data_IF_540986805607
#
_entry.id   IF_540986805607
#
_cell.length_a   1.000
_cell.length_b   1.000
_cell.length_c   1.000
_cell.angle_alpha   90.00
_cell.angle_beta   90.00
_cell.angle_gamma   90.00
#
_symmetry.space_group_name_H-M   'P 1'
#
loop_
_entity.id
_entity.type
_entity.pdbx_description
1 polymer ?
#
# COMPACT_ATOMS: atom_id res chain seq x y z
N UNK A 1 -36.17 -11.59 47.96
CA UNK A 1 -37.22 -13.11 47.48
C UNK A 1 -38.63 -12.24 47.58
N UNK A 2 -39.70 -12.55 46.75
CA UNK A 2 -40.83 -12.36 46.45
C UNK A 2 -41.47 -10.43 46.29
N UNK A 3 -41.57 -10.14 45.24
CA UNK A 3 -43.26 -10.12 44.52
C UNK A 3 -44.12 -9.05 44.74
N UNK A 4 -44.06 -7.87 43.83
CA UNK A 4 -45.21 -8.10 42.94
C UNK A 4 -46.43 -7.75 43.19
N UNK A 5 -47.20 -6.65 42.58
CA UNK A 5 -48.31 -6.64 42.40
C UNK A 5 -49.35 -5.47 43.72
N UNK A 6 -49.95 -4.91 43.02
CA UNK A 6 -51.02 -4.21 42.09
C UNK A 6 -51.61 -3.30 42.45
N UNK A 7 -52.26 -2.15 41.41
CA UNK A 7 -53.14 -1.27 40.74
C UNK A 7 -54.06 -0.85 41.84
N UNK A 8 -54.60 0.21 41.95
CA UNK A 8 -55.81 0.77 41.11
C UNK A 8 -56.61 2.01 41.40
N UNK A 9 -56.80 3.14 40.89
CA UNK A 9 -58.33 4.01 41.24
C UNK A 9 -58.78 4.50 41.98
N UNK A 10 -59.40 5.57 42.15
CA UNK A 10 -59.80 6.68 41.22
C UNK A 10 -60.44 8.02 41.71
N UNK A 11 -60.19 8.97 41.31
CA UNK A 11 -61.77 10.03 41.07
C UNK A 11 -62.51 10.07 42.34
N UNK A 12 -62.16 11.94 42.65
CA UNK A 12 -63.22 12.69 42.90
C UNK A 12 -62.73 14.22 43.36
N UNK A 13 -63.42 15.21 42.71
CA UNK A 13 -64.94 15.47 42.15
C UNK A 13 -65.27 16.80 41.71
N UNK A 14 -65.92 17.60 40.68
CA UNK A 14 -66.38 18.85 40.70
C UNK A 14 -66.98 19.81 41.72
N UNK A 15 -66.65 20.71 41.81
CA UNK A 15 -67.99 21.85 42.24
C UNK A 15 -67.72 23.21 41.76
N UNK A 16 -68.99 23.62 40.79
CA UNK A 16 -69.67 24.97 39.96
C UNK A 16 -69.50 25.89 41.41
N UNK A 17 -68.92 27.30 40.63
CA UNK A 17 -70.27 28.27 40.81
C UNK A 17 -70.00 29.43 39.90
N UNK A 18 -71.13 29.79 39.27
CA UNK A 18 -71.83 30.81 38.48
C UNK A 18 -70.68 32.23 38.53
N UNK A 19 -70.56 32.47 36.32
CA UNK A 19 -72.14 33.15 35.87
C UNK A 19 -71.80 34.51 36.10
N UNK A 20 -71.62 34.93 34.87
CA UNK A 20 -72.19 36.49 34.07
C UNK A 20 -71.77 37.40 33.95
N UNK A 21 -71.23 38.14 33.14
CA UNK A 21 -71.68 39.19 32.74
C UNK A 21 -71.24 39.83 31.05
N UNK A 22 -71.62 39.33 29.91
CA UNK A 22 -71.51 39.82 28.29
C UNK A 22 -71.31 41.30 28.13
N UNK A 23 -70.26 41.85 27.62
CA UNK A 23 -70.32 42.69 26.83
C UNK A 23 -69.60 42.49 25.27
N UNK A 24 -70.27 43.41 24.66
CA UNK A 24 -70.49 43.03 22.78
C UNK A 24 -69.44 43.55 22.30
N UNK A 25 -68.69 43.47 20.97
CA UNK A 25 -68.08 43.93 20.09
C UNK A 25 -68.15 45.36 19.66
N UNK A 26 -67.16 46.24 18.95
CA UNK A 26 -67.54 45.70 17.49
C UNK A 26 -66.44 44.92 16.48
N UNK A 27 -66.94 44.61 15.41
CA UNK A 27 -66.26 44.28 14.26
C UNK A 27 -65.14 45.42 13.27
N UNK A 28 -64.31 45.30 12.79
CA UNK A 28 -63.69 44.52 11.96
C UNK A 28 -62.56 45.11 11.02
N UNK A 29 -61.68 44.46 10.12
CA UNK A 29 -61.14 43.12 9.62
C UNK A 29 -59.72 43.08 9.12
N UNK A 30 -59.37 42.28 8.90
CA UNK A 30 -57.97 41.77 8.08
C UNK A 30 -56.60 42.24 8.25
N UNK A 31 -55.89 41.57 8.49
CA UNK A 31 -54.51 41.42 8.04
C UNK A 31 -53.39 40.33 8.79
N UNK A 32 -53.74 39.08 8.57
CA UNK A 32 -52.55 38.44 7.82
C UNK A 32 -51.29 38.39 8.43
N UNK A 33 -51.51 36.59 9.07
CA UNK A 33 -50.71 35.97 9.18
C UNK A 33 -48.79 36.27 8.76
N UNK A 34 -48.06 37.20 10.02
CA UNK A 34 -46.38 36.80 9.65
C UNK A 34 -45.75 35.95 10.93
N UNK A 35 -46.40 34.85 10.28
CA UNK A 35 -45.61 33.76 11.51
C UNK A 35 -45.47 32.25 10.14
N UNK A 36 -44.12 31.89 10.35
CA UNK A 36 -43.73 31.31 9.20
C UNK A 36 -43.01 31.70 7.94
N UNK A 37 -41.89 32.18 8.19
CA UNK A 37 -40.35 31.68 7.41
C UNK A 37 -39.23 32.22 8.19
N UNK A 38 -38.88 31.65 9.23
CA UNK A 38 -37.67 31.32 10.07
C UNK A 38 -37.38 29.74 9.30
N UNK A 39 -37.36 29.86 7.85
CA UNK A 39 -36.81 28.54 6.91
C UNK A 39 -35.04 29.29 6.96
N UNK A 40 -34.56 27.75 7.65
CA UNK A 40 -32.96 28.05 7.42
C UNK A 40 -32.63 28.36 5.91
N UNK A 41 -31.93 29.12 5.82
CA UNK A 41 -30.80 29.53 4.89
C UNK A 41 -29.76 28.36 5.24
N UNK A 42 -30.45 27.08 5.54
CA UNK A 42 -29.11 25.84 4.96
C UNK A 42 -28.92 26.58 3.45
N UNK A 43 -27.92 26.83 3.60
CA UNK A 43 -27.08 26.70 2.45
C UNK A 43 -26.73 25.41 2.18
N UNK A 44 -27.45 24.42 1.67
CA UNK A 44 -26.27 23.73 0.87
C UNK A 44 -25.77 24.33 -0.27
N UNK A 45 -24.98 25.04 0.03
CA UNK A 45 -24.14 24.81 -1.12
C UNK A 45 -23.71 23.00 -1.17
N UNK A 46 -24.67 22.24 -1.56
CA UNK A 46 -23.97 21.17 -2.16
C UNK A 46 -23.34 21.28 -3.44
N UNK A 47 -21.67 21.77 -3.28
CA UNK A 47 -21.58 21.85 -4.65
C UNK A 47 -21.56 20.36 -4.99
N UNK A 48 -22.04 20.64 -6.28
CA UNK A 48 -22.18 19.64 -7.29
C UNK A 48 -20.98 18.89 -7.71
N UNK A 49 -20.30 18.60 -7.04
CA UNK A 49 -19.11 17.49 -7.23
C UNK A 49 -19.62 16.95 -9.02
N UNK A 50 -20.28 17.41 -9.28
CA UNK A 50 -20.59 16.16 -10.94
C UNK A 50 -19.45 17.07 -12.09
N UNK A 51 -18.63 15.86 -12.15
CA UNK A 51 -17.79 15.82 -13.03
C UNK A 51 -16.04 16.26 -12.72
N UNK A 52 -15.75 15.70 -11.67
CA UNK A 52 -13.97 15.62 -11.51
C UNK A 52 -13.37 15.32 -12.47
N UNK A 53 -14.11 14.38 -13.01
CA UNK A 53 -13.30 13.86 -14.37
C UNK A 53 -13.05 14.53 -15.78
N UNK A 54 -14.07 15.91 -15.61
CA UNK A 54 -13.81 16.59 -16.69
C UNK A 54 -12.91 17.20 -17.06
N UNK A 55 -12.12 17.06 -18.44
CA UNK A 55 -11.33 18.42 -18.59
C UNK A 55 -10.89 19.22 -17.35
N UNK A 56 -9.45 18.72 -16.75
CA UNK A 56 -8.09 19.26 -16.56
C UNK A 56 -7.18 18.39 -17.62
N UNK A 57 -7.00 19.09 -19.12
CA UNK A 57 -6.49 18.45 -19.80
C UNK A 57 -5.38 19.90 -19.83
N UNK A 58 -4.41 19.71 -18.71
CA UNK A 58 -3.09 20.81 -18.70
C UNK A 58 -2.48 20.30 -17.41
N UNK A 59 -0.51 20.02 -18.47
CA UNK A 59 0.08 19.58 -17.87
C UNK A 59 0.26 20.40 -16.76
N UNK A 60 1.26 19.90 -15.79
CA UNK A 60 1.82 20.75 -14.83
C UNK A 60 1.18 21.93 -13.86
N UNK A 61 0.38 21.84 -12.53
CA UNK A 61 0.77 22.61 -11.27
C UNK A 61 0.15 21.96 -10.43
N UNK A 62 -0.30 22.78 -8.95
CA UNK A 62 -1.09 22.72 -8.13
C UNK A 62 -1.91 23.80 -8.31
N UNK A 63 -3.14 23.37 -9.26
CA UNK A 63 -4.24 24.51 -9.72
C UNK A 63 -4.92 25.35 -8.22
N UNK A 64 -4.72 25.94 -7.33
CA UNK A 64 -5.89 26.23 -6.45
C UNK A 64 -6.57 27.08 -7.56
N UNK A 65 -7.49 26.27 -7.54
CA UNK A 65 -9.23 26.61 -8.24
C UNK A 65 -9.97 27.41 -6.89
N UNK A 66 -9.47 28.78 -6.32
CA UNK A 66 -10.27 29.50 -5.71
C UNK A 66 -11.83 30.34 -6.85
N UNK A 67 -12.34 29.40 -6.33
CA UNK A 67 -14.07 29.97 -6.83
C UNK A 67 -14.49 30.87 -6.43
N UNK A 68 -14.32 32.33 -7.40
CA UNK A 68 -14.79 33.70 -6.84
C UNK A 68 -16.09 33.93 -6.63
N UNK A 69 -16.89 33.56 -5.42
CA UNK A 69 -17.74 34.78 -4.92
C UNK A 69 -17.13 35.13 -3.59
N UNK A 70 -16.65 36.15 -3.89
CA UNK A 70 -16.74 37.76 -2.91
C UNK A 70 -15.41 37.45 -1.87
N UNK A 71 -14.38 38.15 -2.36
CA UNK A 71 -13.13 38.98 -1.63
C UNK A 71 -13.71 38.69 0.05
N UNK A 72 -12.18 37.27 0.36
CA UNK A 72 -11.58 37.68 1.17
C UNK A 72 -10.20 36.70 1.02
N UNK A 73 -9.23 37.66 0.55
CA UNK A 73 -8.05 36.84 0.12
C UNK A 73 -7.19 36.54 1.07
N UNK A 74 -7.46 35.15 0.89
CA UNK A 74 -6.25 34.50 1.87
C UNK A 74 -5.19 33.79 1.00
N UNK A 75 -4.08 34.52 0.80
CA UNK A 75 -2.71 34.52 0.05
C UNK A 75 -2.57 33.05 0.93
N UNK A 76 -2.49 32.13 0.10
CA UNK A 76 -1.45 30.60 0.43
C UNK A 76 -0.17 30.84 0.49
N UNK A 77 0.38 31.40 1.11
CA UNK A 77 1.85 31.21 1.64
C UNK A 77 2.32 30.09 2.05
N UNK A 78 2.77 29.01 0.93
CA UNK A 78 3.60 27.63 1.13
C UNK A 78 2.80 26.88 1.91
N UNK A 79 1.82 26.32 1.04
CA UNK A 79 1.71 24.35 1.09
C UNK A 79 3.14 23.62 0.46
N UNK A 80 4.18 24.41 1.27
CA UNK A 80 5.37 23.75 1.10
C UNK A 80 5.84 22.63 2.15
N UNK A 81 4.83 22.74 3.25
CA UNK A 81 4.81 22.26 4.56
C UNK A 81 4.09 20.96 4.57
N UNK A 82 3.50 20.32 3.96
CA UNK A 82 2.35 19.08 3.53
C UNK A 82 3.14 17.90 3.06
N UNK A 83 3.31 16.99 4.16
CA UNK A 83 3.70 15.88 3.76
C UNK A 83 2.59 14.91 3.17
N UNK A 84 2.05 14.78 1.91
CA UNK A 84 1.32 14.31 1.30
C UNK A 84 1.38 12.99 0.45
N UNK A 85 1.12 11.85 1.15
CA UNK A 85 2.09 10.79 0.46
C UNK A 85 0.89 9.46 0.04
N UNK A 86 0.87 8.79 -1.55
CA UNK A 86 0.25 8.10 -1.65
C UNK A 86 0.45 6.82 -2.03
N UNK A 87 0.64 5.81 -2.15
CA UNK A 87 1.13 4.69 -2.43
C UNK A 87 0.28 3.29 -3.17
N UNK A 88 -0.03 2.92 -3.88
CA UNK A 88 -0.66 1.24 -4.62
C UNK A 88 -0.02 0.92 -4.27
N UNK A 89 0.11 -0.08 -3.50
CA UNK A 89 0.31 -1.86 -3.13
C UNK A 89 -0.36 -2.93 -3.90
N UNK A 90 0.52 -4.22 -4.29
CA UNK A 90 0.43 -4.95 -5.05
C UNK A 90 -1.13 -5.76 -5.14
N UNK A 91 -1.62 -5.51 -3.46
CA UNK A 91 -2.78 -5.96 -3.25
C UNK A 91 -4.15 -5.09 -3.73
N UNK A 92 -3.60 -4.25 -4.60
CA UNK A 92 -5.01 -3.44 -5.56
C UNK A 92 -5.58 -2.87 -4.16
N UNK A 93 -4.19 -2.28 -3.26
CA UNK A 93 -5.12 -1.31 -1.58
C UNK A 93 -4.42 -0.18 -2.21
N UNK A 94 -5.28 1.04 -2.56
CA UNK A 94 -4.70 2.46 -2.31
C UNK A 94 -4.75 3.43 -0.73
N UNK A 95 -3.39 3.36 -0.62
CA UNK A 95 -3.12 3.84 0.65
C UNK A 95 -2.38 6.02 0.48
N UNK A 96 -3.11 6.72 1.42
CA UNK A 96 -3.03 7.89 0.90
C UNK A 96 -2.81 8.70 2.67
N UNK A 97 -2.10 9.04 2.97
CA UNK A 97 -1.66 10.06 4.20
C UNK A 97 -1.17 11.15 4.16
N UNK A 98 -1.73 11.85 5.18
CA UNK A 98 -1.11 13.60 4.81
C UNK A 98 -1.10 13.71 6.09
N UNK A 99 -0.33 14.71 6.66
CA UNK A 99 0.02 15.64 7.82
C UNK A 99 0.14 17.21 7.12
N UNK A 100 -0.87 17.90 7.80
CA UNK A 100 -1.27 19.38 8.15
C UNK A 100 -1.02 20.41 9.37
N UNK A 101 0.10 20.02 9.57
CA UNK A 101 0.79 20.63 11.25
C UNK A 101 0.69 22.07 10.98
N UNK A 102 0.59 22.90 10.09
CA UNK A 102 0.59 24.11 10.04
C UNK A 102 -1.01 24.99 10.66
N UNK A 103 -2.23 24.53 9.86
CA UNK A 103 -3.52 24.76 10.00
C UNK A 103 -4.18 24.91 11.83
N UNK A 104 -4.17 25.85 11.53
CA UNK A 104 -5.30 26.33 13.20
C UNK A 104 -6.28 25.35 14.10
N UNK A 105 -6.11 25.47 15.24
CA UNK A 105 -6.80 23.87 15.84
C UNK A 105 -8.10 23.83 15.43
N UNK A 106 -8.52 25.11 15.17
CA UNK A 106 -10.39 24.98 14.96
C UNK A 106 -10.93 24.79 13.32
N UNK A 107 -9.96 24.28 12.18
CA UNK A 107 -9.75 24.48 10.98
C UNK A 107 -10.35 22.44 11.26
N UNK A 108 -11.39 22.48 10.54
CA UNK A 108 -12.19 21.08 9.96
C UNK A 108 -11.60 20.55 8.50
N UNK A 109 -11.52 19.36 8.68
CA UNK A 109 -10.48 19.10 7.17
C UNK A 109 -11.63 17.97 6.53
N UNK A 110 -11.63 18.07 5.25
CA UNK A 110 -12.67 16.39 4.75
C UNK A 110 -11.74 16.57 3.65
N UNK A 111 -11.42 15.19 3.16
CA UNK A 111 -11.04 14.22 2.41
C UNK A 111 -11.42 13.70 1.31
N UNK A 112 -11.41 14.12 0.43
CA UNK A 112 -12.38 13.47 -0.99
C UNK A 112 -11.19 12.80 -1.56
N UNK A 113 -11.52 11.32 -1.84
CA UNK A 113 -10.33 10.40 -3.14
C UNK A 113 -11.67 10.11 -3.54
N UNK A 114 -11.37 10.74 -5.12
CA UNK A 114 -11.63 10.32 -6.41
C UNK A 114 -10.84 9.67 -7.18
N UNK A 115 -11.40 8.21 -8.20
CA UNK A 115 -10.43 7.79 -9.24
C UNK A 115 -11.29 7.86 -10.39
N UNK A 116 -10.49 8.50 -11.36
CA UNK A 116 -11.16 9.24 -12.87
C UNK A 116 -10.38 7.63 -13.84
N UNK A 117 -11.41 7.09 -14.61
CA UNK A 117 -11.49 6.08 -15.50
C UNK A 117 -12.13 6.52 -16.74
N UNK A 118 -11.05 7.49 -17.26
CA UNK A 118 -12.05 8.08 -18.61
C UNK A 118 -13.23 9.33 -17.97
N UNK A 119 -14.36 8.76 -18.41
CA UNK A 119 -15.80 9.84 -17.58
C UNK A 119 -16.03 9.11 -16.27
N UNK A 120 -15.76 8.36 -16.33
CA UNK A 120 -16.43 7.86 -15.13
C UNK A 120 -15.40 7.77 -13.47
N UNK A 121 -16.41 8.54 -12.21
CA UNK A 121 -15.35 8.63 -11.30
C UNK A 121 -15.69 7.31 -10.27
N UNK A 122 -15.27 6.84 -8.92
CA UNK A 122 -15.09 6.27 -7.90
C UNK A 122 -14.98 6.79 -7.06
N UNK A 123 -16.01 7.06 -6.10
CA UNK A 123 -15.89 8.05 -5.75
C UNK A 123 -15.55 7.63 -4.23
N UNK A 124 -14.83 7.77 -2.85
CA UNK A 124 -15.02 7.38 -1.60
C UNK A 124 -16.03 7.93 -0.79
N UNK A 125 -16.87 6.94 -0.49
CA UNK A 125 -18.42 7.45 -0.18
C UNK A 125 -18.45 8.40 1.19
N UNK A 126 -17.42 8.21 2.14
CA UNK A 126 -17.95 8.68 3.80
C UNK A 126 -16.78 10.10 3.08
N UNK A 127 -17.51 11.44 3.67
CA UNK A 127 -17.13 12.62 3.90
C UNK A 127 -17.15 13.11 5.27
N UNK A 128 -16.94 12.13 6.36
CA UNK A 128 -15.96 12.21 7.38
C UNK A 128 -15.40 14.07 7.63
N UNK A 129 -15.31 14.52 8.88
CA UNK A 129 -14.12 15.37 9.45
C UNK A 129 -13.16 14.39 9.55
N UNK A 130 -12.15 14.54 8.79
CA UNK A 130 -10.65 14.05 8.82
C UNK A 130 -9.93 14.33 9.94
N UNK A 131 -9.00 13.74 10.31
CA UNK A 131 -7.98 14.28 11.60
C UNK A 131 -7.13 15.19 10.49
N UNK A 132 -5.90 16.24 11.29
CA UNK A 132 -5.25 16.80 10.74
C UNK A 132 -4.21 16.26 10.11
N UNK A 133 -3.85 14.93 10.66
CA UNK A 133 -3.16 13.84 10.63
C UNK A 133 -3.70 12.80 10.34
N UNK A 134 -3.72 12.11 9.13
CA UNK A 134 -4.37 11.18 8.77
C UNK A 134 -3.92 10.17 7.80
N UNK A 135 -4.65 8.95 7.32
CA UNK A 135 -4.52 8.15 6.32
C UNK A 135 -5.65 7.52 6.10
N UNK A 136 -6.21 7.27 4.87
CA UNK A 136 -7.29 6.45 4.21
C UNK A 136 -6.57 5.52 3.07
N UNK A 137 -6.90 4.80 3.41
CA UNK A 137 -6.95 3.30 2.35
C UNK A 137 -8.28 3.07 1.19
N UNK A 138 -8.00 3.03 0.16
CA UNK A 138 -9.92 2.63 -0.64
C UNK A 138 -8.68 1.13 -1.53
N UNK A 139 -9.62 0.39 -1.47
CA UNK A 139 -9.54 -0.84 -2.36
C UNK A 139 -9.92 -0.94 -3.60
N UNK A 140 -8.98 -1.07 -5.03
CA UNK A 140 -9.37 -0.41 -6.21
C UNK A 140 -9.85 -1.72 -6.49
N UNK A 141 -10.82 -1.69 -7.60
CA UNK A 141 -10.93 -2.73 -8.58
C UNK A 141 -9.65 -2.72 -10.04
N UNK A 142 -9.76 -3.88 -10.34
CA UNK A 142 -8.78 -3.45 -11.84
C UNK A 142 -9.25 -2.73 -12.95
N UNK A 143 -8.87 -1.50 -12.72
CA UNK A 143 -8.90 -0.21 -13.15
C UNK A 143 -7.30 0.22 -14.12
N UNK A 144 -7.42 -0.33 -15.10
CA UNK A 144 -6.22 0.38 -16.03
C UNK A 144 -6.19 1.38 -16.52
N UNK A 145 -4.94 2.29 -15.96
CA UNK A 145 -4.74 3.78 -16.38
C UNK A 145 -5.97 4.54 -15.41
N UNK A 146 -6.20 5.05 -13.84
CA UNK A 146 -6.63 6.00 -13.93
C UNK A 146 -6.11 6.95 -13.40
N UNK A 147 -6.73 8.41 -13.50
CA UNK A 147 -5.77 9.64 -12.51
C UNK A 147 -6.67 9.17 -11.45
N UNK A 148 -5.75 9.47 -9.83
CA UNK A 148 -6.18 9.72 -8.79
C UNK A 148 -5.75 11.51 -8.59
N UNK A 149 -7.04 11.86 -7.71
CA UNK A 149 -7.75 13.14 -7.76
C UNK A 149 -8.15 12.96 -6.05
N UNK A 150 -7.03 13.67 -5.33
CA UNK A 150 -7.34 14.17 -4.27
C UNK A 150 -7.95 15.31 -3.91
N UNK A 151 -9.03 15.78 -3.19
CA UNK A 151 -9.57 16.82 -2.53
C UNK A 151 -9.47 17.49 -0.95
N UNK A 152 -8.83 18.24 -0.85
CA UNK A 152 -8.84 18.57 0.82
C UNK A 152 -9.88 19.68 1.16
N UNK A 153 -10.35 19.53 1.81
CA UNK A 153 -11.48 20.78 1.94
C UNK A 153 -11.84 21.31 3.42
N UNK A 154 -10.98 22.29 3.41
CA UNK A 154 -10.73 22.82 4.82
C UNK A 154 -12.12 23.93 5.13
N UNK A 155 -12.08 24.01 6.30
CA UNK A 155 -13.15 24.92 6.60
C UNK A 155 -12.52 25.79 7.82
N UNK A 156 -12.86 27.01 8.29
CA UNK A 156 -12.24 27.82 9.31
C UNK A 156 -13.24 28.99 9.70
N UNK A 157 -13.77 29.29 10.36
CA UNK A 157 -14.27 30.26 10.81
C UNK A 157 -15.83 30.54 9.67
N UNK A 158 -16.52 29.47 8.92
CA UNK A 158 -17.33 29.91 8.08
C UNK A 158 -16.89 29.88 6.37
N UNK A 159 -15.35 30.53 6.38
CA UNK A 159 -14.80 30.49 5.40
C UNK A 159 -13.91 28.75 4.67
N UNK A 160 -14.02 28.78 3.71
CA UNK A 160 -13.92 27.25 3.10
C UNK A 160 -12.72 28.13 1.90
N UNK A 161 -11.65 26.42 1.75
CA UNK A 161 -10.31 26.23 0.87
C UNK A 161 -10.57 24.87 0.64
N UNK A 162 -10.29 24.84 -0.56
CA UNK A 162 -10.47 23.27 -1.38
C UNK A 162 -8.92 23.31 -1.84
N UNK A 163 -7.95 22.16 -1.67
CA UNK A 163 -6.41 22.18 -2.20
C UNK A 163 -7.06 20.79 -2.96
N UNK A 164 -6.53 20.62 -4.23
CA UNK A 164 -6.42 19.09 -4.77
C UNK A 164 -5.14 18.97 -5.45
N UNK A 165 -4.65 17.31 -5.58
CA UNK A 165 -3.75 16.84 -6.13
C UNK A 165 -4.21 15.90 -7.10
N UNK A 166 -3.68 15.76 -8.15
CA UNK A 166 -3.22 15.46 -9.20
C UNK A 166 -2.19 13.79 -9.44
N UNK A 167 -2.73 12.58 -9.61
CA UNK A 167 -1.59 11.46 -9.86
C UNK A 167 -1.81 10.53 -10.87
N UNK A 168 -1.04 10.18 -11.65
CA UNK A 168 -1.04 8.77 -12.64
C UNK A 168 -1.15 7.93 -11.38
N UNK A 169 -1.81 7.01 -11.13
CA UNK A 169 -2.35 5.68 -10.38
C UNK A 169 -0.54 4.92 -10.75
N UNK A 170 -0.43 4.91 -12.00
CA UNK A 170 0.99 4.27 -12.49
C UNK A 170 2.04 4.19 -11.61
N UNK A 171 2.23 6.22 -11.29
CA UNK A 171 3.04 6.36 -10.56
C UNK A 171 3.42 6.31 -9.34
N UNK A 172 2.34 5.82 -8.28
CA UNK A 172 2.23 5.48 -7.46
C UNK A 172 2.60 4.45 -6.48
N UNK A 173 2.60 3.24 -8.35
CA UNK A 173 2.74 1.74 -7.58
C UNK A 173 4.11 1.51 -7.08
N UNK A 174 4.04 0.76 -5.56
CA UNK A 174 4.84 0.13 -5.03
C UNK A 174 4.86 -1.69 -5.49
N UNK A 175 6.29 -1.83 -6.12
CA UNK A 175 6.65 -3.25 -6.95
C UNK A 175 6.69 -4.14 -6.14
N UNK A 176 6.07 -5.39 -6.57
CA UNK A 176 6.20 -6.32 -5.50
C UNK A 176 7.63 -6.55 -5.51
N UNK A 177 8.12 -7.67 -4.51
CA UNK A 177 9.30 -8.66 -4.60
C UNK A 177 9.34 -9.35 -5.54
N UNK A 178 11.19 -9.10 -6.24
CA UNK A 178 11.51 -10.02 -7.73
C UNK A 178 10.70 -11.41 -7.62
N UNK A 179 10.26 -11.91 -9.38
CA UNK A 179 9.78 -13.17 -8.85
C UNK A 179 10.98 -14.11 -9.06
N UNK A 180 10.80 -15.27 -9.15
CA UNK A 180 12.06 -16.49 -9.75
C UNK A 180 13.06 -16.48 -9.44
N UNK A 181 13.33 -15.81 -8.07
CA UNK A 181 14.51 -15.63 -7.44
C UNK A 181 15.37 -17.17 -7.33
N UNK A 182 16.43 -17.11 -7.66
CA UNK A 182 16.90 -18.67 -7.78
C UNK A 182 18.56 -18.27 -7.10
N UNK A 183 18.88 -19.17 -6.68
CA UNK A 183 20.61 -19.40 -6.32
C UNK A 183 21.17 -20.32 -6.59
N UNK A 184 22.23 -20.75 -7.13
CA UNK A 184 23.18 -21.99 -7.49
C UNK A 184 24.61 -21.53 -7.23
N UNK A 185 24.80 -22.80 -6.46
CA UNK A 185 26.39 -22.62 -6.54
C UNK A 185 27.24 -23.64 -7.60
N UNK A 186 28.05 -22.77 -8.48
CA UNK A 186 28.47 -23.56 -9.93
C UNK A 186 30.03 -22.65 -10.15
N UNK A 187 30.94 -23.69 -10.45
CA UNK A 187 32.34 -22.98 -10.69
C UNK A 187 32.96 -22.86 -9.07
N UNK A 188 32.21 -23.03 -8.16
CA UNK A 188 32.69 -22.06 -7.10
C UNK A 188 32.30 -20.75 -6.81
N UNK A 189 31.32 -20.07 -7.67
CA UNK A 189 30.34 -18.92 -7.20
C UNK A 189 29.22 -19.30 -7.21
N UNK A 190 28.38 -18.44 -6.10
CA UNK A 190 27.19 -18.00 -5.76
C UNK A 190 26.42 -17.47 -6.94
N UNK A 191 25.56 -18.03 -8.20
CA UNK A 191 25.19 -17.69 -9.32
C UNK A 191 23.76 -17.30 -8.47
N UNK A 192 23.46 -16.10 -8.79
CA UNK A 192 22.07 -15.28 -7.92
C UNK A 192 21.42 -14.98 -9.56
N UNK A 193 20.33 -15.46 -9.97
CA UNK A 193 19.00 -15.11 -11.18
C UNK A 193 17.47 -14.34 -10.62
N UNK A 194 17.22 -13.46 -11.13
CA UNK A 194 15.86 -13.48 -10.57
C UNK A 194 15.06 -12.55 -11.79
N UNK A 195 14.00 -13.03 -12.06
CA UNK A 195 12.62 -12.19 -12.77
C UNK A 195 12.51 -10.96 -12.79
N UNK A 196 12.00 -10.14 -14.20
CA UNK A 196 11.47 -8.68 -13.84
C UNK A 196 10.09 -8.74 -12.80
N UNK A 197 9.98 -7.39 -12.26
CA UNK A 197 9.13 -7.70 -11.48
C UNK A 197 7.90 -7.25 -12.00
N UNK A 198 6.75 -7.59 -12.39
CA UNK A 198 5.35 -7.66 -12.43
C UNK A 198 4.92 -5.61 -12.01
N UNK A 199 4.75 -4.86 -13.37
CA UNK A 199 4.15 -3.62 -12.67
C UNK A 199 2.95 -3.67 -13.96
N UNK A 200 2.03 -2.94 -13.31
CA UNK A 200 1.11 -2.04 -13.85
C UNK A 200 1.08 -1.97 -15.02
N UNK A 201 1.76 -0.53 -15.51
CA UNK A 201 2.38 -0.24 -16.48
C UNK A 201 3.68 -1.12 -17.32
N UNK A 202 3.47 -1.43 -18.96
CA UNK A 202 4.72 -1.67 -19.36
C UNK A 202 5.86 -0.33 -19.37
N UNK A 203 6.97 -1.03 -18.81
CA UNK A 203 7.77 -0.22 -18.32
C UNK A 203 9.36 -1.01 -18.90
N UNK A 204 10.01 -0.49 -19.26
CA UNK A 204 11.22 -0.93 -19.88
C UNK A 204 12.06 -1.27 -18.89
N UNK A 205 12.80 -2.25 -18.91
CA UNK A 205 13.76 -3.25 -17.98
C UNK A 205 14.39 -2.06 -17.26
N UNK A 206 15.17 -0.85 -17.92
CA UNK A 206 15.83 0.16 -17.25
C UNK A 206 15.19 1.02 -15.97
N UNK A 207 13.93 0.94 -16.16
CA UNK A 207 13.06 1.45 -14.85
C UNK A 207 12.83 0.57 -13.72
N UNK A 208 13.77 -0.71 -13.64
CA UNK A 208 13.81 -1.28 -12.52
C UNK A 208 14.70 -1.51 -12.02
N UNK A 209 14.82 -1.09 -10.07
CA UNK A 209 16.22 -1.35 -9.77
C UNK A 209 16.25 -2.45 -8.89
N UNK A 210 17.12 -3.16 -8.65
CA UNK A 210 17.19 -3.92 -7.53
C UNK A 210 18.25 -4.20 -6.03
N UNK A 211 17.52 -4.18 -5.15
CA UNK A 211 18.78 -4.59 -4.11
C UNK A 211 18.83 -6.00 -3.48
N UNK A 212 19.73 -6.81 -3.74
CA UNK A 212 20.79 -8.18 -3.55
C UNK A 212 20.99 -8.23 -1.68
N UNK A 213 20.85 -8.69 -0.86
CA UNK A 213 20.78 -8.89 0.31
C UNK A 213 21.16 -10.16 0.38
N UNK A 214 22.34 -10.64 0.85
CA UNK A 214 23.34 -12.13 0.75
C UNK A 214 23.35 -12.65 2.42
N UNK A 215 23.15 -11.38 3.60
CA UNK A 215 22.94 -11.97 4.98
C UNK A 215 24.53 -11.28 5.42
N UNK A 216 25.90 -12.04 4.14
CA UNK A 216 26.87 -11.93 5.19
C UNK A 216 27.87 -10.69 4.92
N UNK A 217 26.99 -9.69 4.26
CA UNK A 217 27.56 -8.20 3.94
C UNK A 217 26.90 -6.92 4.58
N UNK A 218 27.62 -6.11 5.04
CA UNK A 218 27.05 -5.21 5.62
C UNK A 218 26.03 -3.71 4.74
N UNK A 219 26.06 -3.88 3.72
CA UNK A 219 25.60 -3.25 3.03
C UNK A 219 24.87 -4.05 1.53
N UNK A 220 23.42 -4.33 1.05
CA UNK A 220 22.88 -4.85 -0.10
C UNK A 220 23.41 -4.34 -1.10
N UNK A 221 23.80 -5.00 -2.54
CA UNK A 221 24.83 -4.98 -3.32
C UNK A 221 23.43 -4.50 -4.53
N UNK A 222 23.16 -3.25 -5.28
CA UNK A 222 22.37 -2.61 -6.25
C UNK A 222 22.52 -3.02 -7.80
N UNK A 223 21.71 -3.27 -8.81
CA UNK A 223 21.44 -3.46 -9.43
C UNK A 223 20.53 -2.66 -10.56
N UNK A 224 20.62 -2.38 -11.66
CA UNK A 224 19.80 -1.99 -12.58
C UNK A 224 20.30 -2.51 -14.17
N UNK A 225 18.91 -2.82 -14.79
CA UNK A 225 19.14 -3.53 -16.35
C UNK A 225 19.85 -4.61 -16.14
N UNK A 226 19.69 -5.51 -15.05
CA UNK A 226 20.35 -6.90 -14.90
C UNK A 226 19.75 -7.89 -14.02
N UNK A 227 19.36 -8.84 -14.65
CA UNK A 227 18.64 -10.02 -14.09
C UNK A 227 19.53 -11.66 -13.16
N UNK A 228 20.93 -11.31 -13.04
CA UNK A 228 21.38 -11.97 -12.47
C UNK A 228 22.86 -11.51 -12.15
N UNK A 229 23.42 -12.32 -11.13
CA UNK A 229 24.32 -11.42 -10.06
C UNK A 229 25.64 -12.99 -9.74
N UNK A 230 26.66 -12.82 -10.02
CA UNK A 230 27.98 -14.17 -9.90
C UNK A 230 28.60 -13.28 -8.91
N UNK A 231 28.67 -13.96 -7.15
CA UNK A 231 29.69 -13.76 -6.45
C UNK A 231 30.81 -14.82 -6.59
N UNK A 232 32.18 -14.41 -6.84
CA UNK A 232 32.79 -15.13 -7.30
C UNK A 232 34.01 -15.88 -5.70
N UNK A 233 33.31 -15.42 -4.74
CA UNK A 233 33.75 -15.40 -3.29
C UNK A 233 32.86 -16.16 -2.66
N UNK A 234 33.02 -17.99 -2.76
CA UNK A 234 31.65 -18.44 -1.65
C UNK A 234 32.68 -19.25 -1.02
N UNK A 235 32.55 -18.96 0.35
CA UNK A 235 33.13 -20.12 1.42
C UNK A 235 32.36 -21.73 1.03
N UNK A 236 32.98 -22.48 0.63
CA UNK A 236 32.02 -24.22 0.79
C UNK A 236 31.67 -24.49 2.22
N UNK A 237 31.53 -23.93 3.38
CA UNK A 237 31.31 -24.35 4.17
C UNK A 237 29.99 -23.41 4.66
N UNK A 238 29.40 -22.07 4.36
CA UNK A 238 29.11 -21.77 4.61
C UNK A 238 27.57 -21.86 4.05
N UNK A 239 26.40 -21.30 4.31
CA UNK A 239 25.00 -21.62 3.77
C UNK A 239 24.52 -20.11 3.73
N UNK A 240 24.13 -19.42 2.42
CA UNK A 240 23.86 -18.16 1.43
C UNK A 240 22.63 -18.17 1.96
N UNK A 241 22.02 -17.05 2.13
CA UNK A 241 20.56 -16.74 2.68
C UNK A 241 20.95 -15.53 1.69
N UNK A 242 19.37 -15.57 0.53
CA UNK A 242 19.62 -14.57 -0.43
C UNK A 242 18.00 -13.86 -0.57
N UNK A 243 17.99 -12.47 -0.40
CA UNK A 243 16.78 -12.39 -0.03
C UNK A 243 16.91 -10.96 -1.32
N UNK A 244 15.28 -10.50 -1.99
CA UNK A 244 16.20 -9.38 -2.78
C UNK A 244 14.28 -8.09 -2.83
N UNK A 245 14.80 -7.52 -3.11
CA UNK A 245 13.84 -6.18 -3.08
C UNK A 245 14.02 -5.51 -4.66
N UNK A 246 12.95 -5.18 -4.97
CA UNK A 246 12.75 -4.22 -5.92
C UNK A 246 12.03 -2.62 -6.14
N UNK A 247 12.62 -1.95 -6.86
CA UNK A 247 11.75 -0.30 -7.06
C UNK A 247 12.02 0.12 -7.88
N UNK A 248 10.85 0.85 -8.66
CA UNK A 248 11.33 1.56 -10.02
C UNK A 248 12.41 2.48 -10.01
N UNK A 249 12.93 2.87 -10.72
CA UNK A 249 14.28 4.31 -10.92
C UNK A 249 13.42 5.44 -10.73
N UNK A 250 14.33 6.48 -10.08
CA UNK A 250 13.50 7.61 -10.20
C UNK A 250 13.47 8.23 -11.43
N UNK A 251 14.42 7.67 -12.59
CA UNK A 251 14.58 8.14 -14.15
C UNK A 251 13.03 8.07 -14.26
N UNK A 252 12.42 6.95 -13.75
CA UNK A 252 11.00 6.36 -15.02
C UNK A 252 9.42 7.64 -13.92
N UNK A 253 10.07 6.99 -12.62
CA UNK A 253 9.14 8.21 -11.37
C UNK A 253 9.32 9.00 -10.52
N UNK A 254 9.28 9.85 -10.35
CA UNK A 254 9.40 10.96 -9.62
C UNK A 254 9.66 10.28 -7.96
N UNK A 255 8.29 9.70 -7.90
CA UNK A 255 8.19 9.11 -6.45
C UNK A 255 8.33 7.51 -6.35
N UNK A 256 9.30 6.65 -5.51
CA UNK A 256 9.70 5.23 -5.89
C UNK A 256 9.66 4.75 -4.24
N UNK A 257 9.58 3.59 -4.09
CA UNK A 257 9.43 2.80 -2.84
C UNK A 257 9.87 1.57 -2.87
N UNK A 258 10.79 1.31 -1.79
CA UNK A 258 11.26 -0.14 -2.27
C UNK A 258 10.11 -1.22 -1.81
N UNK A 259 10.56 -2.25 -2.81
CA UNK A 259 9.36 -3.44 -2.31
C UNK A 259 9.87 -4.10 -0.97
N UNK A 260 9.00 -4.47 -0.11
CA UNK A 260 9.10 -5.71 0.77
C UNK A 260 10.31 -7.13 0.50
N UNK A 261 11.38 -7.43 1.19
CA UNK A 261 12.10 -8.31 0.79
C UNK A 261 11.53 -9.88 0.30
N UNK A 262 12.38 -10.37 -0.50
CA UNK A 262 11.56 -11.21 -1.11
C UNK A 262 11.72 -12.30 0.12
N UNK A 263 11.08 -13.39 -0.24
CA UNK A 263 11.38 -14.66 0.61
C UNK A 263 13.23 -15.15 0.66
N UNK A 264 12.90 -16.16 1.91
CA UNK A 264 14.26 -15.97 1.22
C UNK A 264 15.16 -17.32 0.88
N UNK A 265 15.81 -17.12 -0.01
CA UNK A 265 16.55 -18.50 -0.56
C UNK A 265 17.60 -18.95 -0.30
N UNK A 266 17.85 -20.24 0.33
CA UNK A 266 19.23 -20.62 1.08
C UNK A 266 19.90 -21.70 0.22
N UNK A 267 20.74 -21.32 -0.06
CA UNK A 267 21.83 -22.63 -0.78
C UNK A 267 22.59 -23.05 0.04
N UNK A 268 22.81 -24.50 0.49
CA UNK A 268 23.90 -25.09 1.13
C UNK A 268 24.85 -25.83 -0.16
N UNK A 269 25.81 -25.77 0.63
CA UNK A 269 27.01 -26.77 -0.56
C UNK A 269 26.44 -28.00 0.09
N UNK A 270 26.72 -29.04 -0.99
CA UNK A 270 26.33 -30.23 -0.10
C UNK A 270 28.00 -30.98 0.02
N UNK A 271 28.30 -30.94 1.23
CA UNK A 271 29.14 -31.35 1.79
C UNK A 271 29.46 -32.89 1.43
N UNK A 272 30.55 -33.07 0.50
CA UNK A 272 31.26 -34.33 0.22
C UNK A 272 30.77 -35.34 2.06
N UNK A 273 30.13 -36.35 1.50
CA UNK A 273 30.30 -37.14 3.03
C UNK A 273 31.59 -37.52 3.22
N UNK A 274 32.35 -37.11 4.34
CA UNK A 274 33.39 -37.54 4.75
C UNK A 274 33.67 -38.77 4.53
N UNK A 275 32.19 -39.70 5.05
CA UNK A 275 32.25 -41.12 4.79
C UNK A 275 32.41 -42.07 3.42
N UNK A 276 31.65 -40.93 2.29
CA UNK A 276 32.12 -41.42 1.01
C UNK A 276 33.43 -41.24 0.48
N UNK A 277 34.50 -40.09 1.49
CA UNK A 277 35.62 -40.16 0.75
C UNK A 277 36.23 -41.00 1.30
N UNK A 278 36.22 -41.32 2.60
CA UNK A 278 37.13 -42.13 3.27
C UNK A 278 36.72 -43.25 2.70
N UNK A 279 35.59 -43.98 2.02
CA UNK A 279 35.08 -45.06 1.90
C UNK A 279 35.74 -45.24 0.40
N UNK A 280 35.87 -44.04 -0.60
CA UNK A 280 36.70 -44.43 -1.63
C UNK A 280 38.30 -44.42 -1.16
N UNK A 281 38.60 -43.64 -0.38
CA UNK A 281 40.21 -43.35 -0.31
C UNK A 281 40.67 -44.93 0.56
N UNK A 282 39.39 -45.82 1.25
CA UNK A 282 40.33 -47.28 1.88
C UNK A 282 39.90 -48.26 0.89
N UNK A 283 39.11 -48.15 0.27
CA UNK A 283 37.77 -48.91 -0.52
C UNK A 283 38.90 -49.24 -1.82
N UNK A 284 39.02 -48.41 -2.48
CA UNK A 284 39.79 -48.75 -3.84
C UNK A 284 41.53 -49.16 -3.78
N UNK A 285 42.21 -48.47 -2.88
CA UNK A 285 43.21 -49.24 -2.66
C UNK A 285 42.89 -50.60 -1.82
N UNK A 286 42.05 -50.95 -1.06
CA UNK A 286 41.91 -52.59 -0.61
C UNK A 286 41.58 -53.66 -2.12
N UNK A 287 40.61 -52.76 -2.72
CA UNK A 287 39.99 -53.64 -3.91
C UNK A 287 41.39 -54.19 -4.89
N UNK A 288 42.14 -52.49 -5.28
CA UNK A 288 43.66 -53.48 -6.17
C UNK A 288 44.48 -54.40 -5.53
N UNK A 289 44.77 -54.05 -4.20
CA UNK A 289 45.59 -54.91 -3.27
C UNK A 289 45.22 -56.04 -3.25
N UNK A 290 43.71 -56.50 -3.34
CA UNK A 290 43.06 -58.18 -3.17
C UNK A 290 43.57 -58.62 -4.88
N UNK A 291 43.35 -57.51 -5.56
CA UNK A 291 43.51 -58.25 -7.01
C UNK A 291 44.55 -58.14 -7.44
N UNK A 292 45.75 -57.72 -7.10
CA UNK A 292 47.36 -57.92 -7.41
C UNK A 292 47.75 -59.16 -6.75
N UNK A 293 46.97 -59.63 -5.19
CA UNK A 293 47.42 -60.87 -4.57
C UNK A 293 46.84 -61.63 -5.75
N UNK A 294 45.46 -61.78 -6.21
CA UNK A 294 45.02 -62.70 -6.75
C UNK A 294 45.58 -63.28 -8.09
N UNK A 295 46.08 -62.23 -8.54
CA UNK A 295 47.11 -62.40 -10.12
C UNK A 295 48.32 -62.74 -9.66
N UNK A 296 48.89 -62.74 -8.57
CA UNK A 296 50.04 -62.92 -7.80
C UNK A 296 49.71 -64.74 -7.96
N UNK A 297 48.52 -65.18 -7.06
CA UNK A 297 48.42 -66.42 -6.82
C UNK A 297 48.11 -67.13 -8.22
N UNK A 298 47.24 -66.34 -8.87
CA UNK A 298 47.52 -67.30 -10.29
C UNK A 298 48.59 -67.66 -10.99
N UNK A 299 49.84 -66.77 -11.39
CA UNK A 299 50.89 -66.98 -11.51
C UNK A 299 51.65 -68.16 -11.17
N UNK A 300 51.62 -67.97 -9.42
CA UNK A 300 52.29 -69.52 -8.52
C UNK A 300 51.22 -70.49 -8.93
N UNK A 301 50.18 -70.69 -8.92
CA UNK A 301 49.47 -71.70 -9.09
C UNK A 301 49.77 -72.17 -10.83
N UNK A 302 49.72 -71.80 -11.61
CA UNK A 302 49.89 -71.68 -12.85
C UNK A 302 51.50 -72.53 -13.20
N UNK A 303 52.61 -72.47 -11.77
CA UNK A 303 53.77 -72.62 -12.24
C UNK A 303 54.11 -73.85 -11.74
N UNK A 304 53.52 -74.54 -10.71
CA UNK A 304 53.76 -75.69 -9.65
C UNK A 304 53.52 -76.83 -11.10
N UNK A 305 54.43 -77.14 -11.49
CA UNK A 305 54.43 -78.84 -12.49
C UNK A 305 53.93 -79.69 -11.53
N UNK A 306 52.59 -80.47 -11.83
CA UNK A 306 52.18 -81.20 -11.40
C UNK A 306 53.72 -82.86 -11.40
N UNK A 307 54.00 -83.14 -9.82
CA UNK A 307 54.83 -83.90 -9.87
C UNK A 307 54.24 -85.00 -8.99
N UNK A 308 53.00 -85.97 -9.34
CA UNK A 308 52.91 -87.22 -9.30
C UNK A 308 51.90 -87.98 -9.70
#
# INVERSE_FOLDING_TARGET
>A
MCHCLQSSRALSEWRDSGRYAMKMFPSHPILWSSLLVLFALQIEAEADISDVCQDTMSSDDIDVLSTLVKEHHVEIENIHDTNLTCLLYPTNILNCSWSFNTLHQDTQLFVNISICDGNKSVQSPDLSSEEKVGSRSLALHDHKMSLLILHFNFTLHGNWTVYASKYDLNMLEVLSPPQNISASIKDGGLLVTWGSPHSRADNDPFCFEYQLDMGDQETPKEFSDQLSYREPKVDPSSTYRVTMRTRKSNQCVEFSQWSEWSHAVTVEQSKLNNLVIVSISLGIPMILLAVLLLLRHQRYCFCLPLNN
#
